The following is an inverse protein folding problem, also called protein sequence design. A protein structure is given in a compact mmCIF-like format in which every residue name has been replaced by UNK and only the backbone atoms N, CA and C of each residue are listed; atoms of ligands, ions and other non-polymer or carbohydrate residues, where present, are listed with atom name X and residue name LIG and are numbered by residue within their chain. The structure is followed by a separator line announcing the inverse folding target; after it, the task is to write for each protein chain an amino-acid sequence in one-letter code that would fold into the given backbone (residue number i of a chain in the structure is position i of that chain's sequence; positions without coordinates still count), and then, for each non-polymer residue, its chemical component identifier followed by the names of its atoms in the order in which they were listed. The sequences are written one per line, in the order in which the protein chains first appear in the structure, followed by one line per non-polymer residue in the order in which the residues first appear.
data_IF_763937798068
#
_entry.id   IF_763937798068
#
_cell.length_a   1.000
_cell.length_b   1.000
_cell.length_c   1.000
_cell.angle_alpha   90.00
_cell.angle_beta   90.00
_cell.angle_gamma   90.00
#
_symmetry.space_group_name_H-M   'P 1'
#
loop_
_entity.id
_entity.type
_entity.pdbx_description
1 polymer ?
#
# COMPACT_ATOMS: atom_id res chain seq x y z
N UNK A 1 52.74 15.42 -10.79
CA UNK A 1 52.39 14.31 -9.55
C UNK A 1 50.99 15.28 -9.26
N UNK A 2 49.87 14.94 -9.31
CA UNK A 2 48.44 15.11 -9.30
C UNK A 2 47.57 14.39 -8.65
N UNK A 3 47.99 13.92 -7.59
CA UNK A 3 46.46 14.14 -6.83
C UNK A 3 45.48 13.42 -6.20
N UNK A 4 45.51 12.71 -5.07
CA UNK A 4 44.27 11.77 -4.66
C UNK A 4 42.90 12.38 -5.31
N UNK A 5 42.63 11.26 -6.06
CA UNK A 5 40.77 10.88 -5.90
C UNK A 5 40.57 9.17 -5.98
N UNK A 6 40.45 9.13 -4.90
CA UNK A 6 39.74 7.69 -4.18
C UNK A 6 38.53 7.71 -4.14
N UNK A 7 37.92 7.97 -5.35
CA UNK A 7 36.63 7.99 -4.96
C UNK A 7 36.22 6.64 -4.66
N UNK A 8 35.05 6.66 -3.31
CA UNK A 8 34.82 5.44 -2.73
C UNK A 8 33.52 5.51 -3.43
N UNK A 9 33.52 4.48 -4.42
CA UNK A 9 32.33 3.72 -5.18
C UNK A 9 31.79 3.24 -4.05
N UNK A 10 30.84 3.74 -3.66
CA UNK A 10 29.72 3.04 -2.34
C UNK A 10 28.73 2.47 -3.19
N UNK A 11 29.23 0.98 -3.46
CA UNK A 11 28.00 -0.43 -3.96
C UNK A 11 26.88 -0.32 -2.58
N UNK A 12 26.01 0.36 -3.34
CA UNK A 12 24.71 -0.38 -2.76
C UNK A 12 23.94 -1.35 -2.60
N UNK A 13 23.98 -2.33 -1.95
CA UNK A 13 23.39 -3.38 -2.12
C UNK A 13 21.87 -3.11 -1.82
N UNK A 14 20.90 -3.88 -2.62
CA UNK A 14 19.20 -3.75 -2.09
C UNK A 14 18.68 -3.72 -0.91
N UNK A 15 19.70 -4.15 0.32
CA UNK A 15 19.58 -4.39 1.67
C UNK A 15 19.81 -2.87 2.17
N UNK A 16 20.87 -2.16 1.53
CA UNK A 16 20.86 -0.73 2.25
C UNK A 16 20.05 0.04 1.50
N UNK A 17 19.38 0.36 0.56
CA UNK A 17 18.85 1.28 -0.27
C UNK A 17 17.31 0.89 0.97
N UNK A 18 16.70 -0.17 1.13
CA UNK A 18 16.21 -0.86 1.86
C UNK A 18 15.51 0.37 3.10
N UNK A 19 16.97 -0.57 3.87
CA UNK A 19 17.15 0.26 5.00
C UNK A 19 17.05 1.37 5.42
N UNK A 20 17.53 2.60 4.39
CA UNK A 20 17.19 4.01 3.79
C UNK A 20 16.21 4.39 3.72
N UNK A 21 15.02 3.36 2.97
CA UNK A 21 13.41 3.66 2.88
C UNK A 21 12.84 3.43 4.25
N UNK A 22 13.59 2.60 4.97
CA UNK A 22 12.84 2.38 5.96
C UNK A 22 12.84 3.59 6.78
N UNK A 23 14.09 4.00 6.91
CA UNK A 23 14.39 5.28 7.80
C UNK A 23 14.03 6.33 7.26
N UNK A 24 13.55 6.71 5.91
CA UNK A 24 12.33 7.49 5.73
C UNK A 24 11.07 7.81 6.34
N UNK A 25 10.53 6.14 6.18
CA UNK A 25 8.88 6.24 6.75
C UNK A 25 9.47 6.13 8.00
N UNK A 26 10.27 6.03 9.16
CA UNK A 26 10.24 5.96 10.55
C UNK A 26 10.22 7.48 11.13
N UNK A 27 10.87 8.05 10.52
CA UNK A 27 10.81 9.90 10.84
C UNK A 27 8.73 10.45 10.69
N UNK A 28 8.19 9.71 10.19
CA UNK A 28 6.62 9.76 10.56
C UNK A 28 6.22 9.13 11.68
N UNK A 29 6.75 8.35 12.69
CA UNK A 29 6.24 7.76 13.48
C UNK A 29 5.46 8.16 14.28
N UNK A 30 5.63 9.56 14.86
CA UNK A 30 5.09 10.39 15.79
C UNK A 30 3.52 11.20 14.93
N UNK A 31 3.81 11.42 13.84
CA UNK A 31 2.18 11.80 13.36
C UNK A 31 1.48 10.71 12.66
N UNK A 32 2.40 9.77 12.97
CA UNK A 32 1.35 8.50 12.21
C UNK A 32 0.92 7.99 13.75
N UNK A 33 1.63 7.92 14.63
CA UNK A 33 0.85 7.75 16.18
C UNK A 33 -0.14 8.60 16.46
N UNK A 34 -0.06 10.06 16.27
CA UNK A 34 -1.65 10.83 16.59
C UNK A 34 -2.31 10.36 15.26
N UNK A 35 -2.13 10.26 14.83
CA UNK A 35 -3.02 9.83 13.52
C UNK A 35 -3.89 8.80 14.00
N UNK A 36 -3.10 8.08 14.01
CA UNK A 36 -3.90 6.38 14.68
C UNK A 36 -4.73 6.50 16.11
N UNK A 37 -3.95 6.77 16.92
CA UNK A 37 -4.71 7.17 18.11
C UNK A 37 -6.04 8.01 17.83
N UNK A 38 -6.02 9.06 17.12
CA UNK A 38 -7.24 9.98 16.47
C UNK A 38 -8.17 9.50 16.24
N UNK A 39 -8.10 8.19 15.25
CA UNK A 39 -9.16 7.40 14.54
C UNK A 39 -9.46 5.98 15.35
N UNK A 40 -8.65 5.65 16.57
CA UNK A 40 -8.93 4.84 17.69
C UNK A 40 -8.63 3.02 16.69
N UNK A 41 -7.29 3.34 15.88
CA UNK A 41 -6.80 2.35 15.27
C UNK A 41 -5.30 2.09 15.76
N UNK A 42 -5.27 2.53 16.71
CA UNK A 42 -3.69 2.64 17.63
C UNK A 42 -2.78 1.24 16.98
N UNK A 43 -3.79 0.15 16.98
CA UNK A 43 -2.79 -1.28 17.74
C UNK A 43 -2.40 -1.60 15.54
N UNK A 44 -2.80 -0.71 14.84
CA UNK A 44 -2.77 -0.87 13.38
C UNK A 44 -1.42 0.14 13.20
N UNK A 45 -0.63 0.73 14.09
CA UNK A 45 0.79 1.99 13.46
C UNK A 45 1.55 1.04 12.39
N UNK A 46 1.60 0.40 12.91
CA UNK A 46 2.70 -0.59 11.90
C UNK A 46 2.15 -0.81 10.62
N UNK A 47 0.98 -1.21 10.27
CA UNK A 47 0.20 -1.57 9.16
C UNK A 47 0.07 0.00 8.22
N UNK A 48 0.26 0.79 8.91
CA UNK A 48 0.23 2.55 8.41
C UNK A 48 1.34 3.10 8.13
N UNK A 49 2.66 2.37 8.67
CA UNK A 49 4.16 2.91 8.23
C UNK A 49 4.45 1.46 7.11
N UNK A 50 3.72 0.62 6.91
CA UNK A 50 3.75 -0.37 5.99
C UNK A 50 3.20 0.01 4.86
N UNK A 51 1.96 0.86 4.60
CA UNK A 51 1.41 1.69 3.43
C UNK A 51 1.84 2.42 3.21
N UNK A 52 2.51 3.35 4.41
CA UNK A 52 3.48 4.71 3.86
C UNK A 52 4.47 4.38 2.93
N UNK A 53 5.34 3.19 3.16
CA UNK A 53 6.39 2.72 2.70
C UNK A 53 5.73 1.59 1.15
N UNK A 54 4.85 1.19 1.29
CA UNK A 54 4.12 1.07 -0.17
C UNK A 54 3.89 2.02 -1.39
N UNK A 55 3.74 2.92 -0.81
CA UNK A 55 3.03 4.13 -1.38
C UNK A 55 3.74 5.10 -2.36
N UNK A 56 4.88 5.63 -0.75
CA UNK A 56 5.48 6.35 -1.46
C UNK A 56 6.81 6.57 -1.07
N UNK A 57 7.24 5.30 -0.16
CA UNK A 57 8.93 4.96 0.07
C UNK A 57 9.19 6.25 1.52
N UNK A 58 8.36 6.57 1.94
CA UNK A 58 8.48 8.45 2.46
C UNK A 58 9.08 9.17 1.82
N UNK A 59 8.92 9.27 0.79
CA UNK A 59 9.73 10.52 -0.20
C UNK A 59 9.24 10.85 -0.92
N UNK A 60 7.31 11.00 -0.73
CA UNK A 60 6.78 11.74 -1.50
C UNK A 60 5.83 12.99 -0.58
N UNK A 61 5.29 14.14 -0.62
CA UNK A 61 4.65 14.65 -0.01
C UNK A 61 2.91 13.43 0.75
N UNK A 62 2.56 13.75 -0.72
CA UNK A 62 0.89 12.72 -0.62
C UNK A 62 1.92 11.40 -0.16
N UNK A 63 2.22 10.96 0.96
CA UNK A 63 2.67 9.51 1.52
C UNK A 63 1.93 8.80 1.39
N UNK A 64 0.91 8.67 1.71
CA UNK A 64 -0.29 7.65 1.95
C UNK A 64 -1.09 7.71 0.60
N UNK A 65 -0.42 8.26 -0.63
CA UNK A 65 -1.32 8.25 -1.81
C UNK A 65 -3.20 8.42 -1.40
N UNK A 66 -3.25 9.42 -0.67
CA UNK A 66 -4.11 9.86 0.11
C UNK A 66 -5.21 10.88 -1.43
N UNK A 67 -4.10 11.57 -2.10
CA UNK A 67 -4.92 12.49 -2.92
C UNK A 67 -5.77 11.67 -4.03
N UNK A 68 -5.92 10.67 -4.53
CA UNK A 68 -6.80 10.15 -5.16
C UNK A 68 -7.92 9.82 -4.70
N UNK A 69 -8.15 9.03 -3.65
CA UNK A 69 -9.36 9.21 -2.94
C UNK A 69 -10.21 10.22 -2.27
N UNK A 70 -9.50 11.31 -2.16
CA UNK A 70 -10.04 12.92 -1.58
C UNK A 70 -10.17 13.54 -2.81
N UNK A 71 -9.60 14.06 -3.46
CA UNK A 71 -9.80 14.97 -4.64
C UNK A 71 -9.89 14.25 -6.29
N UNK A 72 -9.76 13.10 -6.26
CA UNK A 72 -9.67 12.02 -7.68
C UNK A 72 -8.36 12.01 -8.75
N UNK A 73 -7.36 12.33 -7.92
CA UNK A 73 -6.13 12.93 -8.91
C UNK A 73 -5.21 12.86 -8.11
N UNK A 74 -3.79 12.66 -8.59
CA UNK A 74 -3.24 12.05 -8.20
C UNK A 74 -1.50 13.45 -7.58
N UNK A 75 -0.96 13.41 -6.25
CA UNK A 75 -0.71 14.27 -6.24
C UNK A 75 -1.03 15.48 -5.70
N UNK A 76 -2.19 15.99 -5.50
CA UNK A 76 -2.86 17.03 -5.18
C UNK A 76 -2.27 17.45 -3.64
N UNK A 77 -2.36 16.72 -2.21
CA UNK A 77 -1.80 16.84 -1.60
C UNK A 77 -0.24 17.35 -1.06
N UNK A 78 0.25 18.57 -1.17
CA UNK A 78 1.51 18.59 -0.51
C UNK A 78 1.66 18.70 0.40
N UNK A 79 1.08 18.33 1.79
CA UNK A 79 1.53 17.90 3.16
C UNK A 79 1.22 17.15 3.44
N UNK A 80 2.58 16.41 4.06
CA UNK A 80 2.83 14.68 4.53
C UNK A 80 1.73 14.91 5.66
N UNK A 81 1.40 15.84 6.55
CA UNK A 81 0.67 15.56 7.74
C UNK A 81 -0.85 15.05 6.75
N UNK A 82 -1.31 16.21 5.97
CA UNK A 82 -2.62 15.99 5.59
C UNK A 82 -2.79 14.37 4.74
N UNK A 83 -1.41 14.02 4.08
CA UNK A 83 -1.80 13.30 3.67
C UNK A 83 -2.00 11.71 4.39
N UNK A 84 -1.15 11.59 6.14
CA UNK A 84 -1.41 11.10 6.75
C UNK A 84 -2.69 10.66 7.35
N UNK A 85 -3.47 11.78 7.57
CA UNK A 85 -4.38 12.35 8.38
C UNK A 85 -5.49 12.07 7.50
N UNK A 86 -5.54 12.00 6.08
CA UNK A 86 -6.49 11.34 5.27
C UNK A 86 -6.52 10.05 4.95
N UNK A 87 -5.08 9.01 4.80
CA UNK A 87 -5.46 8.07 4.26
C UNK A 87 -5.44 6.96 5.98
N UNK A 88 -5.31 7.61 7.03
CA UNK A 88 -5.54 6.98 8.06
C UNK A 88 -6.66 6.75 8.21
N UNK A 89 -7.63 7.86 8.45
CA UNK A 89 -9.13 8.14 8.45
C UNK A 89 -9.59 7.20 7.56
N UNK A 90 -9.41 7.10 6.35
CA UNK A 90 -10.18 6.01 5.66
C UNK A 90 -9.65 4.58 5.32
N UNK A 91 -8.47 4.41 6.44
CA UNK A 91 -8.13 2.41 6.60
C UNK A 91 -9.02 2.50 7.65
N UNK A 92 -9.10 3.71 8.65
CA UNK A 92 -10.11 3.07 9.80
C UNK A 92 -11.52 3.09 9.72
N UNK A 93 -12.21 4.04 8.48
CA UNK A 93 -12.97 3.04 7.73
C UNK A 93 -13.31 1.71 7.36
N UNK A 94 -12.17 1.60 6.72
CA UNK A 94 -11.92 0.37 6.07
C UNK A 94 -11.85 -0.76 7.31
N UNK A 95 -11.13 -0.70 8.32
CA UNK A 95 -11.40 -1.52 9.02
C UNK A 95 -12.48 -1.76 9.95
N UNK A 96 -13.13 -0.56 10.23
CA UNK A 96 -14.05 -0.52 11.23
C UNK A 96 -15.40 -1.38 10.03
N UNK A 97 -15.27 -1.01 8.84
CA UNK A 97 -16.66 -1.78 7.85
C UNK A 97 -15.99 -3.34 7.85
N UNK A 98 -15.09 -3.45 7.84
CA UNK A 98 -14.37 -5.00 7.90
C UNK A 98 -14.63 -5.56 8.62
N UNK A 99 -14.48 -4.89 10.01
CA UNK A 99 -14.29 -5.98 11.63
C UNK A 99 -16.15 -6.33 11.28
N UNK A 100 -17.10 -5.13 10.87
CA UNK A 100 -18.51 -5.58 10.76
C UNK A 100 -18.81 -6.68 9.96
N UNK A 101 -18.08 -6.75 9.04
CA UNK A 101 -18.56 -7.50 7.78
C UNK A 101 -18.08 -8.92 8.18
N UNK A 102 -17.08 -9.21 9.38
CA UNK A 102 -16.25 -10.56 9.94
C UNK A 102 -15.47 -11.23 8.99
N UNK A 103 -14.29 -10.15 8.39
CA UNK A 103 -13.41 -10.50 7.44
C UNK A 103 -12.68 -10.44 8.31
N UNK A 104 -11.41 -11.08 7.05
CA UNK A 104 -9.68 -10.79 8.38
C UNK A 104 -9.11 -9.71 8.12
N UNK A 105 -8.46 -8.85 8.43
CA UNK A 105 -7.50 -7.40 8.54
C UNK A 105 -6.94 -7.39 7.42
N UNK A 106 -6.54 -7.93 5.88
CA UNK A 106 -5.62 -8.00 4.93
C UNK A 106 -7.04 -7.85 4.04
N UNK A 107 -8.42 -8.15 4.17
CA UNK A 107 -9.29 -7.40 3.61
C UNK A 107 -9.38 -6.03 3.49
N UNK A 108 -9.46 -5.03 4.94
CA UNK A 108 -9.44 -3.86 4.44
C UNK A 108 -8.14 -3.33 4.27
N UNK A 109 -6.90 -4.05 4.47
CA UNK A 109 -5.60 -3.50 3.87
C UNK A 109 -5.99 -3.17 1.84
N UNK A 110 -6.35 -4.23 1.25
CA UNK A 110 -6.83 -4.59 0.27
C UNK A 110 -7.88 -3.53 0.19
N UNK A 111 -8.64 -3.52 0.55
CA UNK A 111 -9.66 -2.49 0.48
C UNK A 111 -8.93 -0.84 0.27
N UNK A 112 -8.27 -0.82 1.02
CA UNK A 112 -7.41 0.68 0.73
C UNK A 112 -6.78 1.20 -0.43
N UNK A 113 -6.95 -0.36 -1.33
CA UNK A 113 -6.02 0.06 -2.54
C UNK A 113 -7.42 -0.27 -3.67
N UNK A 114 -8.79 -1.04 -3.38
CA UNK A 114 -9.81 -1.15 -4.04
C UNK A 114 -10.90 -0.27 -3.89
N UNK A 115 -10.80 0.17 -3.04
CA UNK A 115 -12.12 1.05 -2.26
C UNK A 115 -12.83 -0.37 -1.28
N UNK A 116 -13.94 0.36 -0.79
CA UNK A 116 -15.00 -0.40 0.79
C UNK A 116 -15.37 -1.47 0.15
N UNK A 117 -16.02 -1.18 -1.48
CA UNK A 117 -16.86 -2.53 -2.24
C UNK A 117 -16.35 -3.65 -1.90
N UNK A 118 -14.76 -4.06 -2.02
CA UNK A 118 -14.08 -4.67 -1.63
C UNK A 118 -14.19 -5.84 -0.20
N UNK A 119 -14.84 -5.02 0.81
CA UNK A 119 -15.56 -5.70 1.88
C UNK A 119 -16.62 -6.70 1.59
N UNK A 120 -17.20 -6.24 1.05
CA UNK A 120 -18.81 -6.99 0.96
C UNK A 120 -18.58 -7.87 -0.20
N UNK A 121 -17.30 -7.68 -1.15
CA UNK A 121 -16.78 -8.45 -1.96
C UNK A 121 -16.74 -10.00 -1.59
N UNK A 122 -15.73 -10.00 -0.55
CA UNK A 122 -14.76 -10.73 0.52
C UNK A 122 -16.21 -11.32 1.32
N UNK A 123 -16.95 -10.57 1.64
CA UNK A 123 -17.36 -11.27 2.86
C UNK A 123 -18.46 -12.25 2.20
N UNK A 124 -19.18 -11.98 1.19
CA UNK A 124 -19.70 -12.89 0.36
C UNK A 124 -19.11 -14.11 -0.13
N UNK A 125 -17.44 -14.15 -0.10
CA UNK A 125 -16.76 -15.38 -0.60
C UNK A 125 -15.85 -15.82 0.44
N UNK A 126 -16.49 -15.61 1.48
CA UNK A 126 -15.92 -16.76 2.79
C UNK A 126 -15.21 -15.73 3.99
N UNK A 127 -15.53 -14.44 3.70
CA UNK A 127 -14.48 -13.51 4.73
C UNK A 127 -13.01 -13.64 4.60
N UNK A 128 -12.09 -13.80 3.85
CA UNK A 128 -10.34 -14.41 4.01
C UNK A 128 -10.24 -13.55 2.68
N UNK A 129 -9.39 -12.20 2.66
CA UNK A 129 -8.43 -11.79 1.17
C UNK A 129 -7.42 -12.97 0.95
N UNK A 130 -7.67 -13.48 -0.39
CA UNK A 130 -6.62 -14.37 -0.88
C UNK A 130 -6.73 -13.84 -2.37
N UNK A 131 -5.59 -14.10 -2.55
CA UNK A 131 -4.77 -13.72 -4.44
C UNK A 131 -5.83 -13.84 -5.45
N UNK A 132 -6.37 -14.43 -5.04
CA UNK A 132 -7.34 -15.35 -6.37
C UNK A 132 -8.71 -14.74 -6.60
N UNK A 133 -9.04 -13.84 -4.92
CA UNK A 133 -10.07 -13.24 -4.95
C UNK A 133 -9.60 -11.99 -5.14
N UNK A 134 -8.43 -11.18 -4.73
CA UNK A 134 -8.56 -9.97 -5.61
C UNK A 134 -8.00 -10.01 -6.91
N UNK A 135 -7.34 -10.86 -7.67
CA UNK A 135 -7.22 -11.04 -8.68
C UNK A 135 -8.76 -10.87 -9.87
N UNK A 136 -9.52 -11.94 -9.04
CA UNK A 136 -11.02 -11.55 -9.49
C UNK A 136 -11.79 -10.34 -10.01
N UNK A 137 -11.65 -9.94 -8.25
CA UNK A 137 -12.05 -8.59 -8.00
C UNK A 137 -11.69 -7.38 -8.73
N UNK A 138 -10.04 -7.55 -9.00
CA UNK A 138 -9.64 -6.70 -10.36
C UNK A 138 -9.94 -6.99 -11.52
N UNK A 139 -9.86 -7.83 -11.86
CA UNK A 139 -10.35 -8.46 -13.55
C UNK A 139 -11.70 -8.17 -13.70
N UNK A 140 -12.97 -8.74 -12.93
CA UNK A 140 -14.34 -9.14 -13.38
C UNK A 140 -14.81 -7.71 -12.91
N UNK A 141 -14.68 -7.08 -11.65
CA UNK A 141 -15.28 -5.61 -11.24
C UNK A 141 -14.47 -4.02 -11.30
N UNK A 142 -13.54 -4.38 -10.58
CA UNK A 142 -12.74 -2.49 -10.85
C UNK A 142 -12.10 -2.36 -12.08
N UNK A 143 -11.68 -3.19 -13.16
CA UNK A 143 -11.04 -3.17 -14.09
C UNK A 143 -12.15 -2.64 -15.13
N UNK A 144 -13.37 -3.12 -15.02
CA UNK A 144 -14.25 -2.46 -16.45
C UNK A 144 -15.24 -1.36 -15.78
N UNK A 145 -15.30 -1.42 -14.20
CA UNK A 145 -15.93 -0.10 -13.90
C UNK A 145 -14.87 1.11 -14.13
N UNK A 146 -13.95 1.18 -14.43
CA UNK A 146 -13.00 1.95 -14.85
C UNK A 146 -12.98 1.59 -16.14
N UNK A 147 -13.22 0.95 -16.97
CA UNK A 147 -13.09 1.45 -18.34
C UNK A 147 -12.31 0.56 -19.50
N UNK A 148 -11.67 -0.53 -18.48
CA UNK A 148 -11.19 -1.59 -18.82
C UNK A 148 -11.52 -2.95 -18.86
N UNK A 149 -12.58 -3.09 -20.22
CA UNK A 149 -13.76 -4.08 -20.38
C UNK A 149 -13.41 -5.66 -20.96
N UNK A 150 -12.19 -5.10 -21.59
CA UNK A 150 -11.11 -6.08 -22.44
C UNK A 150 -10.43 -7.06 -21.59
N UNK A 151 -10.07 -6.95 -20.32
CA UNK A 151 -9.35 -7.54 -19.56
C UNK A 151 -7.95 -7.20 -19.85
N UNK A 152 -7.72 -5.91 -20.17
CA UNK A 152 -6.23 -5.58 -20.23
C UNK A 152 -5.29 -5.72 -19.78
N UNK A 153 -3.96 -5.82 -20.07
CA UNK A 153 -2.76 -5.73 -18.56
C UNK A 153 -1.65 -5.10 -18.91
N UNK A 154 -1.34 -4.96 -18.05
CA UNK A 154 0.40 -4.45 -18.19
C UNK A 154 1.52 -5.26 -17.51
N UNK A 155 2.84 -5.09 -17.76
CA UNK A 155 3.98 -5.54 -17.35
C UNK A 155 4.09 -5.06 -15.56
N UNK A 156 3.76 -6.18 -14.58
CA UNK A 156 4.38 -5.66 -13.47
C UNK A 156 5.11 -6.92 -12.70
N UNK A 157 6.65 -6.29 -12.69
CA UNK A 157 7.43 -7.45 -12.26
C UNK A 157 7.73 -7.38 -10.76
N UNK A 158 7.22 -7.89 -10.05
CA UNK A 158 7.44 -8.25 -8.96
C UNK A 158 7.74 -9.61 -8.37
N UNK A 159 8.30 -10.19 -7.67
CA UNK A 159 8.02 -11.37 -7.13
C UNK A 159 7.12 -11.95 -7.16
N UNK A 160 6.18 -11.86 -6.36
CA UNK A 160 5.07 -12.54 -6.32
C UNK A 160 3.91 -12.49 -7.57
N UNK A 161 4.15 -11.41 -8.22
CA UNK A 161 3.19 -11.40 -9.75
C UNK A 161 3.94 -12.53 -10.36
N UNK A 162 5.27 -12.73 -10.73
CA UNK A 162 5.87 -13.52 -11.75
C UNK A 162 5.51 -14.83 -11.19
N UNK A 163 5.70 -15.19 -9.96
CA UNK A 163 5.03 -16.75 -9.31
C UNK A 163 3.77 -17.21 -9.39
N UNK A 164 3.10 -15.68 -9.42
CA UNK A 164 1.29 -16.13 -9.50
C UNK A 164 0.84 -15.87 -10.65
N UNK A 165 0.98 -15.26 -11.93
CA UNK A 165 0.31 -14.75 -12.97
C UNK A 165 1.66 -14.56 -13.87
N UNK A 166 2.47 -14.93 -13.75
CA UNK A 166 4.09 -14.38 -14.78
C UNK A 166 4.23 -12.80 -15.01
N UNK A 167 3.64 -12.26 -14.24
CA UNK A 167 3.72 -11.03 -14.02
C UNK A 167 3.52 -9.83 -14.30
N UNK A 168 1.95 -10.01 -14.47
CA UNK A 168 0.83 -8.55 -15.06
C UNK A 168 0.11 -8.06 -13.72
N UNK A 169 -0.78 -7.21 -14.30
CA UNK A 169 -1.75 -6.07 -13.43
C UNK A 169 -2.80 -6.40 -14.69
N UNK A 170 -3.56 -5.84 -14.48
CA UNK A 170 -5.18 -5.32 -15.09
C UNK A 170 -5.18 -4.01 -15.30
N UNK A 171 -5.45 -3.25 -16.58
CA UNK A 171 -5.35 -1.91 -16.35
C UNK A 171 -6.57 -1.49 -15.52
N UNK A 172 -6.36 -0.21 -14.90
CA UNK A 172 -7.72 0.09 -14.22
C UNK A 172 -8.14 -0.66 -12.85
N UNK A 173 -7.52 -1.75 -12.80
CA UNK A 173 -7.89 -2.93 -11.68
C UNK A 173 -7.06 -2.82 -10.25
N UNK A 174 -6.57 -1.95 -10.18
CA UNK A 174 -5.90 -1.45 -8.91
C UNK A 174 -4.23 -2.43 -8.92
N UNK A 175 -4.07 -2.90 -7.38
CA UNK A 175 -2.77 -3.75 -7.63
C UNK A 175 -3.46 -5.15 -6.65
N UNK A 176 -3.59 -6.04 -7.31
CA UNK A 176 -3.68 -7.34 -6.64
C UNK A 176 -2.98 -7.87 -6.09
N UNK A 177 -2.01 -7.81 -5.82
CA UNK A 177 -0.99 -7.74 -4.70
C UNK A 177 -0.98 -7.18 -3.34
N UNK A 178 -1.16 -6.06 -3.21
CA UNK A 178 -1.40 -4.53 -1.97
C UNK A 178 -1.10 -5.57 -0.70
N UNK A 179 -1.96 -6.26 -0.28
CA UNK A 179 -2.11 -6.73 1.03
C UNK A 179 -0.79 -7.63 1.53
N UNK A 180 -0.31 -8.30 0.15
CA UNK A 180 0.65 -8.92 0.52
C UNK A 180 1.68 -8.13 0.64
N UNK A 181 1.75 -6.95 -0.40
CA UNK A 181 3.00 -6.28 -0.04
C UNK A 181 3.16 -5.24 0.43
N UNK A 182 2.12 -4.50 1.54
CA UNK A 182 1.79 -4.40 2.75
C UNK A 182 2.35 -5.36 4.00
N UNK A 183 1.67 -6.23 3.91
CA UNK A 183 2.40 -7.54 4.85
C UNK A 183 3.74 -7.70 5.22
N UNK A 184 4.27 -7.93 4.05
CA UNK A 184 6.13 -8.46 3.64
C UNK A 184 6.46 -6.80 4.34
N UNK A 185 6.22 -5.53 3.92
CA UNK A 185 6.64 -4.14 3.86
C UNK A 185 6.45 -4.36 5.48
N UNK A 186 5.79 -4.39 6.80
CA UNK A 186 5.33 -4.48 7.87
C UNK A 186 6.58 -4.95 8.59
N UNK A 187 6.49 -6.06 8.09
CA UNK A 187 7.82 -7.39 8.13
C UNK A 187 9.28 -6.90 8.86
N UNK A 188 9.48 -6.30 7.36
CA UNK A 188 10.54 -5.63 6.98
C UNK A 188 11.06 -4.42 7.86
N UNK A 189 9.75 -3.30 8.26
CA UNK A 189 9.64 -2.29 8.76
C UNK A 189 10.45 -2.97 10.21
N UNK A 190 9.52 -3.96 11.16
CA UNK A 190 10.00 -4.59 12.45
C UNK A 190 11.35 -4.83 12.71
N UNK A 191 12.21 -5.34 11.58
CA UNK A 191 13.42 -6.34 11.55
C UNK A 191 14.63 -5.02 11.14
N UNK A 192 13.96 -3.51 10.35
CA UNK A 192 15.11 -3.01 9.85
C UNK A 192 15.30 -1.77 10.80
N UNK A 193 13.45 -1.18 11.64
CA UNK A 193 12.58 -0.26 11.73
C UNK A 193 13.93 0.09 13.58
#
# INVERSE_FOLDING_TARGET
MISKYCSKAVSYTHLDVYKRQVQQVIKYDNQVTEAVEANGISEYKDTVLAIIYTESKGQAADLMQSSESVYGQQAVIDDPQESIAYGVKFLAEAIQQNKEAGNDLWTAVQAYNYGLEYIRFVQEHGGKNTLALSEEYSKEFLSPLLGNSDAETYPYYRLQSIFHNGGFLYKNGGNMFYADIVKMNQRFIKWFG
#
